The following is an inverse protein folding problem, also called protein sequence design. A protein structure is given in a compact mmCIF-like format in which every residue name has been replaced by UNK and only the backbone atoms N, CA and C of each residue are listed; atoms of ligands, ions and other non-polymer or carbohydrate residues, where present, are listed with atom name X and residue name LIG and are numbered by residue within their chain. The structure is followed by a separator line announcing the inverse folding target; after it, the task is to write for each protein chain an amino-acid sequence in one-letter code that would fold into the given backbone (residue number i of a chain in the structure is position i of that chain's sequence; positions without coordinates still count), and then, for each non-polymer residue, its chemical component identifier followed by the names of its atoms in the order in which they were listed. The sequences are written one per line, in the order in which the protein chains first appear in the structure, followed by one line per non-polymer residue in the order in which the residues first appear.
data_IF_150058706235
#
_entry.id   IF_150058706235
#
_cell.length_a   1.000
_cell.length_b   1.000
_cell.length_c   1.000
_cell.angle_alpha   90.00
_cell.angle_beta   90.00
_cell.angle_gamma   90.00
#
_symmetry.space_group_name_H-M   'P 1'
#
loop_
_entity.id
_entity.type
_entity.pdbx_description
1 polymer ?
#
# COMPACT_ATOMS: atom_id res chain seq x y z
N UNK A 1 1.83 -2.32 -22.68
CA UNK A 1 0.65 -2.51 -21.57
C UNK A 1 -0.68 -2.81 -21.47
N UNK A 2 -1.26 -2.93 -21.41
CA UNK A 2 -2.88 -2.70 -21.00
C UNK A 2 -3.19 -1.96 -19.91
N UNK A 3 -3.73 -0.86 -20.13
CA UNK A 3 -4.99 -0.19 -18.93
C UNK A 3 -5.83 -0.51 -19.07
N UNK A 4 -7.17 -1.49 -17.93
CA UNK A 4 -8.07 -1.37 -17.74
C UNK A 4 -8.85 -0.53 -16.75
N UNK A 5 -9.76 0.41 -16.40
CA UNK A 5 -10.84 1.18 -15.83
C UNK A 5 -11.53 -0.09 -15.12
N UNK A 6 -11.70 0.16 -14.12
CA UNK A 6 -13.14 -0.85 -13.10
C UNK A 6 -13.72 -0.07 -12.33
N UNK A 7 -14.91 -0.50 -11.66
CA UNK A 7 -15.91 -0.15 -10.24
C UNK A 7 -15.70 -1.64 -10.04
N UNK A 8 -15.25 -1.43 -8.43
CA UNK A 8 -15.94 -2.09 -7.93
C UNK A 8 -16.60 -2.25 -6.75
N UNK A 9 -17.86 -3.25 -7.09
CA UNK A 9 -19.17 -2.64 -6.42
C UNK A 9 -19.40 -3.23 -4.48
N UNK A 10 -18.88 -2.07 -3.33
CA UNK A 10 -18.94 -3.05 -2.18
C UNK A 10 -20.30 -2.02 -1.81
N UNK A 11 -20.89 -3.08 -0.49
CA UNK A 11 -22.68 -2.54 -0.20
C UNK A 11 -21.98 -1.02 0.17
N UNK A 12 -21.27 -0.83 0.63
CA UNK A 12 -21.14 0.59 2.04
C UNK A 12 -20.64 1.52 0.38
N UNK A 13 -19.92 1.24 -0.96
CA UNK A 13 -19.38 2.24 -1.64
C UNK A 13 -18.87 1.66 -3.09
N UNK A 14 -18.94 2.38 -4.16
CA UNK A 14 -18.52 2.43 -5.53
C UNK A 14 -17.18 2.67 -5.42
N UNK A 15 -16.40 1.61 -5.65
CA UNK A 15 -14.56 2.10 -5.63
C UNK A 15 -14.05 1.57 -7.17
N UNK A 16 -13.28 3.40 -7.29
CA UNK A 16 -12.94 3.26 -8.59
C UNK A 16 -11.42 2.50 -8.94
N UNK A 17 -10.99 1.84 -9.96
CA UNK A 17 -9.75 1.17 -10.11
C UNK A 17 -9.14 0.93 -11.25
N UNK A 18 -8.07 1.40 -11.61
CA UNK A 18 -7.06 0.75 -12.86
C UNK A 18 -6.10 -0.43 -12.54
N UNK A 19 -6.49 -1.12 -13.52
CA UNK A 19 -5.69 -2.23 -13.45
C UNK A 19 -4.33 -2.10 -15.00
N UNK A 20 -3.25 -1.86 -14.79
CA UNK A 20 -2.50 -2.02 -14.86
C UNK A 20 -1.86 -3.63 -15.63
N UNK A 21 -1.85 -3.79 -16.55
CA UNK A 21 -1.62 -5.43 -17.05
C UNK A 21 -0.29 -5.45 -18.41
N UNK A 22 0.66 -6.44 -17.96
CA UNK A 22 2.15 -6.61 -18.85
C UNK A 22 1.24 -7.02 -20.39
N UNK A 23 1.97 -6.12 -21.73
CA UNK A 23 1.19 -6.76 -22.44
C UNK A 23 1.36 -8.71 -23.47
N UNK A 24 2.60 -8.55 -22.51
CA UNK A 24 2.41 -10.59 -22.49
C UNK A 24 1.33 -10.81 -22.06
N UNK A 25 1.50 -12.52 -23.13
CA UNK A 25 -0.35 -13.07 -22.67
C UNK A 25 0.14 -13.71 -21.45
N UNK A 26 -0.99 -14.78 -20.60
CA UNK A 26 -0.99 -15.24 -19.71
C UNK A 26 -1.53 -14.72 -18.66
N UNK A 27 -1.41 -15.48 -17.49
CA UNK A 27 -1.68 -15.12 -16.17
C UNK A 27 -0.42 -14.37 -15.27
N UNK A 28 -0.55 -13.46 -14.70
CA UNK A 28 0.53 -12.71 -13.60
C UNK A 28 -0.11 -12.39 -12.52
N UNK A 29 0.86 -12.21 -11.38
CA UNK A 29 0.65 -11.76 -10.25
C UNK A 29 0.70 -10.48 -10.38
N UNK A 30 -0.37 -9.59 -8.91
CA UNK A 30 -0.80 -8.36 -9.14
C UNK A 30 -0.09 -7.70 -7.78
N UNK A 31 0.37 -6.53 -7.90
CA UNK A 31 0.46 -5.80 -6.65
C UNK A 31 -0.35 -4.70 -6.62
N UNK A 32 -1.57 -4.62 -5.72
CA UNK A 32 -2.28 -3.37 -5.25
C UNK A 32 -1.53 -2.68 -4.05
N UNK A 33 -1.86 -1.67 -4.52
CA UNK A 33 -1.37 -0.12 -4.49
C UNK A 33 -2.24 0.42 -3.42
N UNK A 34 -1.89 1.11 -2.26
CA UNK A 34 -2.91 1.85 -1.20
C UNK A 34 -2.59 2.90 -0.94
N UNK A 35 -3.68 3.80 -1.35
CA UNK A 35 -3.28 5.70 -1.13
C UNK A 35 -3.21 6.06 0.52
N UNK A 36 -1.96 6.74 0.89
CA UNK A 36 -3.04 7.77 1.94
C UNK A 36 -3.76 8.42 1.90
N UNK A 37 -4.04 9.06 3.31
CA UNK A 37 -4.89 10.26 3.69
C UNK A 37 -4.72 11.56 3.05
N UNK A 38 -5.83 12.06 2.04
CA UNK A 38 -5.77 13.56 1.16
C UNK A 38 -5.19 12.93 -0.20
N UNK A 39 -5.10 11.93 -0.35
CA UNK A 39 -4.44 11.54 -1.59
C UNK A 39 -5.14 10.73 -2.65
N UNK A 40 -4.83 10.02 -4.17
CA UNK A 40 -5.63 9.36 -4.73
C UNK A 40 -4.63 8.11 -5.18
N UNK A 41 -5.83 7.37 -6.41
CA UNK A 41 -4.71 6.80 -7.20
C UNK A 41 -4.42 6.75 -8.13
N UNK A 42 -4.38 8.51 -8.12
CA UNK A 42 -3.91 9.31 -9.49
C UNK A 42 -2.54 9.86 -8.71
N UNK A 43 -2.50 9.99 -8.04
CA UNK A 43 -1.11 10.69 -7.25
C UNK A 43 0.13 9.70 -7.73
N UNK A 44 0.88 11.29 -7.86
CA UNK A 44 2.25 10.83 -9.00
C UNK A 44 3.00 9.66 -9.34
N UNK A 45 3.25 9.24 -7.32
CA UNK A 45 4.28 7.89 -7.42
C UNK A 45 3.05 6.71 -7.47
N UNK A 46 1.46 6.66 -7.94
CA UNK A 46 0.43 5.76 -8.33
C UNK A 46 0.83 5.84 -9.62
N UNK A 47 0.82 7.01 -10.67
CA UNK A 47 1.13 6.82 -11.54
C UNK A 47 2.39 6.42 -12.22
N UNK A 48 3.48 6.55 -11.55
CA UNK A 48 4.64 6.31 -12.11
C UNK A 48 4.75 4.25 -11.86
N UNK A 49 3.60 4.13 -10.41
CA UNK A 49 4.06 2.41 -10.45
C UNK A 49 3.44 2.05 -11.42
N UNK A 50 2.37 2.87 -11.93
CA UNK A 50 1.38 1.91 -13.29
C UNK A 50 1.91 1.58 -13.94
N UNK A 51 2.87 3.03 -14.39
CA UNK A 51 3.58 3.28 -15.31
C UNK A 51 4.90 1.89 -15.91
N UNK A 52 6.10 1.62 -14.30
CA UNK A 52 7.00 1.08 -13.77
C UNK A 52 6.75 -0.65 -14.46
N UNK A 53 5.54 -0.67 -13.49
CA UNK A 53 5.50 -2.59 -12.97
C UNK A 53 5.38 -3.39 -14.09
N UNK A 54 4.03 -3.14 -15.13
CA UNK A 54 3.72 -4.31 -15.96
C UNK A 54 5.46 -4.61 -17.14
N UNK A 55 6.17 -3.55 -16.87
CA UNK A 55 6.96 -4.12 -18.35
C UNK A 55 8.10 -4.91 -17.01
N UNK A 56 8.12 -5.13 -15.62
CA UNK A 56 8.60 -6.40 -15.20
C UNK A 56 7.91 -7.69 -15.14
N UNK A 57 6.74 -7.86 -15.82
CA UNK A 57 6.18 -8.84 -15.85
C UNK A 57 4.89 -9.02 -14.50
N UNK A 58 5.01 -8.11 -13.97
CA UNK A 58 3.78 -7.99 -12.77
C UNK A 58 2.48 -6.59 -13.30
N UNK A 59 1.51 -7.04 -13.12
CA UNK A 59 0.34 -6.53 -13.04
C UNK A 59 0.22 -5.66 -11.92
N UNK A 60 -0.22 -3.91 -11.65
CA UNK A 60 -0.59 -3.38 -10.93
C UNK A 60 -1.88 -2.83 -10.89
N UNK A 61 -2.38 -3.13 -9.58
CA UNK A 61 -4.30 -1.92 -9.45
C UNK A 61 -3.79 -0.85 -8.41
N UNK A 62 -3.92 0.00 -8.62
CA UNK A 62 -4.36 1.45 -7.95
C UNK A 62 -5.85 1.50 -8.03
N UNK A 63 -6.03 1.71 -6.91
CA UNK A 63 -7.57 2.38 -6.56
C UNK A 63 -7.63 3.37 -5.72
N UNK A 64 -8.92 4.17 -5.82
CA UNK A 64 -9.13 5.04 -4.25
C UNK A 64 -10.16 4.30 -3.06
N UNK A 65 -9.55 4.65 -2.29
CA UNK A 65 -10.38 4.67 -1.48
C UNK A 65 -12.17 4.96 -1.02
N UNK A 66 -13.38 4.55 -0.22
CA UNK A 66 -14.38 5.35 -0.19
C UNK A 66 -13.32 6.97 0.08
N UNK A 67 -14.41 7.45 -0.16
CA UNK A 67 -14.44 9.32 -0.41
C UNK A 67 -13.53 9.66 -0.82
N UNK A 68 -12.93 9.18 -1.13
CA UNK A 68 -11.18 9.36 -2.13
C UNK A 68 -11.58 9.36 -3.67
N UNK A 69 -10.73 10.41 -4.39
CA UNK A 69 -11.06 10.20 -5.79
C UNK A 69 -11.81 10.24 -6.92
N UNK A 70 -11.96 9.42 -7.18
CA UNK A 70 -13.56 9.28 -8.28
C UNK A 70 -14.42 7.72 -7.41
N UNK A 71 -14.13 7.38 -6.53
CA UNK A 71 -14.70 6.70 -5.48
C UNK A 71 -15.86 7.06 -5.10
N UNK A 72 -17.06 6.71 -4.55
CA UNK A 72 -18.08 7.08 -3.88
C UNK A 72 -17.96 7.78 -2.36
N UNK A 73 -18.58 8.50 -1.61
CA UNK A 73 -18.61 8.43 -0.39
C UNK A 73 -18.00 9.88 0.25
N UNK A 74 -17.65 8.94 1.13
CA UNK A 74 -16.74 10.81 1.98
C UNK A 74 -15.86 10.30 2.85
N UNK A 75 -14.23 10.73 2.65
CA UNK A 75 -13.00 10.72 3.02
C UNK A 75 -13.24 10.71 4.73
N UNK A 76 -13.65 12.17 5.04
CA UNK A 76 -13.59 12.43 7.01
C UNK A 76 -14.47 11.35 7.36
N UNK A 77 -15.44 10.47 7.02
CA UNK A 77 -15.90 9.74 7.40
C UNK A 77 -14.96 8.29 7.29
N UNK A 78 -14.37 7.76 6.85
CA UNK A 78 -13.12 7.21 6.60
C UNK A 78 -12.57 6.75 8.37
N UNK A 79 -12.63 5.07 8.22
CA UNK A 79 -11.95 4.44 9.31
C UNK A 79 -10.49 3.42 9.01
N UNK A 80 -9.71 3.44 9.82
CA UNK A 80 -8.82 2.13 9.29
C UNK A 80 -9.48 0.52 8.80
N UNK A 81 -11.23 0.80 9.63
CA UNK A 81 -11.88 -0.65 9.21
C UNK A 81 -12.47 -0.68 7.94
N UNK A 82 -12.86 0.27 7.61
CA UNK A 82 -13.23 0.94 6.37
C UNK A 82 -12.45 0.89 5.46
N UNK A 83 -11.34 1.42 5.39
CA UNK A 83 -10.15 1.28 4.30
C UNK A 83 -9.58 -0.41 4.01
N UNK A 84 -9.93 -1.09 5.19
CA UNK A 84 -9.74 -2.14 5.23
C UNK A 84 -10.97 -3.20 4.44
N UNK A 85 -11.69 -2.87 4.87
CA UNK A 85 -13.25 -3.40 3.71
C UNK A 85 -12.90 -3.18 2.73
N UNK A 86 -12.81 -1.59 1.93
CA UNK A 86 -12.53 -1.59 0.67
C UNK A 86 -11.34 -2.31 0.05
N UNK A 87 -9.91 -2.53 0.93
CA UNK A 87 -9.02 -3.41 0.14
C UNK A 87 -9.32 -4.82 0.05
N UNK A 88 -9.98 -4.88 1.02
CA UNK A 88 -10.30 -6.27 0.66
C UNK A 88 -11.27 -6.89 -0.31
N UNK A 89 -12.39 -5.68 -0.87
CA UNK A 89 -13.86 -5.57 -1.82
C UNK A 89 -12.71 -5.67 -2.63
N UNK A 90 -11.57 -5.35 -3.06
CA UNK A 90 -10.46 -4.95 -4.27
C UNK A 90 -9.76 -6.14 -4.73
N UNK A 91 -9.30 -6.31 -3.63
CA UNK A 91 -8.34 -7.56 -3.86
C UNK A 91 -9.29 -9.18 -4.07
N UNK A 92 -10.71 -9.51 -3.32
CA UNK A 92 -11.66 -10.39 -3.90
C UNK A 92 -12.04 -10.44 -5.73
N UNK A 93 -12.39 -8.86 -5.24
CA UNK A 93 -12.63 -8.55 -7.08
C UNK A 93 -11.76 -8.89 -8.09
N UNK A 94 -10.15 -8.66 -7.92
CA UNK A 94 -9.08 -8.62 -8.62
C UNK A 94 -8.89 -10.49 -8.99
N UNK A 95 -8.58 -11.50 -7.73
CA UNK A 95 -9.07 -12.66 -7.48
C UNK A 95 -9.99 -13.27 -9.18
N UNK A 96 -10.91 -12.82 -9.64
CA UNK A 96 -11.52 -13.20 -10.18
C UNK A 96 -11.43 -12.81 -11.62
N UNK A 97 -10.30 -12.08 -11.92
CA UNK A 97 -9.59 -11.70 -13.30
C UNK A 97 -8.98 -12.36 -13.96
N UNK A 98 -9.67 -12.69 -14.71
CA UNK A 98 -8.69 -14.19 -16.09
C UNK A 98 -7.25 -13.82 -16.62
N UNK A 99 -7.35 -12.21 -16.82
CA UNK A 99 -5.16 -12.25 -16.58
C UNK A 99 -4.81 -12.10 -15.29
N UNK A 100 -4.94 -12.06 -14.29
CA UNK A 100 -4.54 -12.73 -12.60
C UNK A 100 -4.40 -14.29 -12.68
N UNK A 101 -3.37 -14.30 -11.68
CA UNK A 101 -3.08 -15.76 -11.42
C UNK A 101 -3.43 -16.35 -9.78
N UNK A 102 -4.04 -15.07 -8.88
CA UNK A 102 -4.45 -15.10 -7.91
C UNK A 102 -3.14 -14.79 -6.76
N UNK A 103 -1.61 -14.56 -7.05
CA UNK A 103 -0.85 -14.37 -6.56
C UNK A 103 -0.52 -12.87 -5.84
N UNK A 104 -0.84 -12.45 -4.97
CA UNK A 104 -0.85 -10.44 -4.80
C UNK A 104 0.47 -9.96 -3.90
N UNK A 105 0.29 -8.90 -4.47
CA UNK A 105 1.70 -8.49 -2.75
C UNK A 105 0.60 -6.96 -3.04
N UNK A 106 1.00 -6.27 -1.45
CA UNK A 106 0.51 -5.17 -1.04
C UNK A 106 1.61 -4.26 -0.99
N UNK A 107 1.04 -2.64 -1.90
CA UNK A 107 2.08 -1.60 -1.38
C UNK A 107 1.31 -0.95 -0.79
N UNK A 108 1.80 0.17 -0.23
CA UNK A 108 0.58 1.25 0.87
C UNK A 108 1.81 2.07 0.76
N UNK A 109 1.36 3.41 0.92
CA UNK A 109 2.13 4.94 1.43
C UNK A 109 1.66 5.32 2.72
N UNK A 110 2.02 5.32 3.69
CA UNK A 110 1.55 6.56 4.59
C UNK A 110 0.36 5.53 5.56
N UNK A 111 -0.87 6.05 5.42
CA UNK A 111 -1.73 5.49 5.76
C UNK A 111 -2.23 4.34 4.87
N UNK A 112 -2.20 4.49 3.52
CA UNK A 112 -2.53 3.25 3.25
C UNK A 112 -0.93 2.07 3.10
N UNK A 113 0.14 2.25 3.39
CA UNK A 113 1.00 1.20 4.14
C UNK A 113 0.36 0.50 5.57
N UNK A 114 -0.23 1.36 5.99
CA UNK A 114 -0.56 0.83 7.51
C UNK A 114 -2.16 0.04 7.48
N UNK A 115 -2.75 0.52 6.47
CA UNK A 115 -3.99 -0.49 5.95
C UNK A 115 -3.54 -1.63 5.28
N UNK A 116 -2.23 -1.62 4.22
CA UNK A 116 -1.22 -2.84 3.70
C UNK A 116 -1.38 -3.78 4.69
N UNK A 117 -0.57 -3.16 5.96
CA UNK A 117 -0.19 -4.56 6.91
C UNK A 117 -1.33 -5.00 7.82
N UNK A 118 -2.16 -4.29 7.92
CA UNK A 118 -3.77 -5.13 8.47
C UNK A 118 -3.73 -6.31 7.62
N UNK A 119 -4.27 -5.82 6.28
CA UNK A 119 -4.92 -6.64 5.08
C UNK A 119 -3.87 -7.62 4.90
N UNK A 120 -2.04 -7.57 4.68
CA UNK A 120 -1.73 -8.69 4.87
C UNK A 120 -1.43 -10.12 6.28
N UNK A 121 -1.97 -9.14 7.06
CA UNK A 121 -2.19 -9.98 8.32
C UNK A 121 -3.41 -10.66 8.33
N UNK A 122 -4.61 -10.32 7.98
CA UNK A 122 -5.87 -11.23 7.97
C UNK A 122 -5.82 -12.21 6.53
N UNK A 123 -4.79 -11.99 5.48
CA UNK A 123 -4.67 -13.00 4.41
C UNK A 123 -4.34 -14.18 4.96
N UNK A 124 -4.83 -15.56 4.45
CA UNK A 124 -4.23 -17.12 4.61
C UNK A 124 -2.71 -17.27 4.20
N UNK A 125 -2.55 -16.12 2.79
CA UNK A 125 -1.47 -16.59 2.25
C UNK A 125 -0.35 -15.18 2.29
N UNK A 126 -0.47 -14.59 3.76
CA UNK A 126 0.41 -13.62 4.06
C UNK A 126 1.13 -12.74 2.85
N UNK A 127 0.55 -11.50 2.06
CA UNK A 127 1.74 -11.39 0.68
C UNK A 127 2.15 -10.94 0.62
N UNK A 128 3.91 -10.86 0.38
CA UNK A 128 4.56 -9.84 0.55
C UNK A 128 4.21 -8.32 0.43
N UNK A 129 4.59 -7.64 1.15
CA UNK A 129 4.60 -6.23 1.49
C UNK A 129 5.50 -4.92 0.94
N UNK A 130 5.02 -4.12 0.23
CA UNK A 130 6.16 -3.13 0.74
C UNK A 130 5.57 -1.61 1.28
N UNK A 131 5.67 -1.42 2.31
CA UNK A 131 5.39 0.30 3.08
C UNK A 131 6.19 0.93 2.44
N UNK A 132 5.76 2.47 2.63
CA UNK A 132 5.95 3.47 1.87
C UNK A 132 5.81 4.82 3.29
N UNK A 133 6.58 4.96 4.21
CA UNK A 133 6.57 5.99 5.29
C UNK A 133 5.29 5.91 6.03
N UNK A 134 5.19 4.32 6.21
CA UNK A 134 3.68 3.85 7.16
C UNK A 134 4.11 4.30 8.20
N UNK A 135 3.20 4.48 9.16
CA UNK A 135 3.18 4.42 10.58
C UNK A 135 3.36 2.74 11.37
N UNK A 136 4.10 2.63 12.58
CA UNK A 136 3.84 1.85 13.35
C UNK A 136 2.97 1.98 13.86
N UNK A 137 2.38 2.70 14.91
CA UNK A 137 1.45 3.65 15.78
C UNK A 137 0.50 4.49 15.17
N UNK A 138 -0.73 4.45 15.17
CA UNK A 138 -1.57 5.69 15.01
C UNK A 138 -1.67 6.74 16.34
N UNK A 139 -1.72 5.83 17.45
CA UNK A 139 -1.38 6.72 18.98
C UNK A 139 -0.66 7.98 18.89
N UNK A 140 0.49 7.46 18.87
CA UNK A 140 1.78 8.24 18.01
C UNK A 140 1.73 9.56 17.37
N UNK A 141 0.95 9.79 16.27
CA UNK A 141 0.54 10.46 15.49
C UNK A 141 -0.47 11.46 15.96
N UNK A 142 -1.24 10.63 16.99
CA UNK A 142 -2.45 11.84 17.38
C UNK A 142 -1.80 13.34 18.21
N UNK A 143 -0.71 12.80 18.96
CA UNK A 143 -0.04 13.89 20.41
C UNK A 143 0.38 14.71 18.93
N UNK A 144 1.23 14.10 17.65
CA UNK A 144 2.15 15.36 16.74
C UNK A 144 1.41 16.00 16.04
N UNK A 145 -0.62 16.29 15.80
CA UNK A 145 -0.83 16.91 15.22
C UNK A 145 -1.10 18.53 15.20
N UNK A 146 -0.45 19.32 14.70
CA UNK A 146 -0.42 20.97 14.43
C UNK A 146 -1.41 20.99 13.95
N UNK A 147 -1.46 22.65 13.69
CA UNK A 147 -2.49 22.91 12.86
C UNK A 147 -1.92 22.82 11.47
N UNK A 148 -0.81 23.11 11.00
CA UNK A 148 -0.18 22.76 9.74
C UNK A 148 0.15 21.26 9.01
N UNK A 149 -0.10 20.09 9.84
CA UNK A 149 -0.16 18.83 9.60
C UNK A 149 -1.38 18.43 9.46
N UNK A 150 -2.15 17.90 8.67
CA UNK A 150 -3.29 17.09 8.67
C UNK A 150 -3.21 15.92 9.62
N UNK A 151 -3.80 15.85 10.80
CA UNK A 151 -4.24 15.17 11.49
C UNK A 151 -5.26 13.74 10.18
N UNK A 152 -5.00 13.23 11.64
CA UNK A 152 -5.78 11.52 11.02
C UNK A 152 -7.28 11.50 10.40
N UNK A 153 -7.86 12.52 10.49
CA UNK A 153 -9.41 13.02 10.34
C UNK A 153 -10.24 12.55 11.89
N UNK A 154 -11.07 12.58 11.95
CA UNK A 154 -12.13 12.68 13.30
C UNK A 154 -12.72 10.80 13.46
N UNK A 155 -12.93 10.20 12.43
CA UNK A 155 -13.28 9.08 12.42
C UNK A 155 -12.33 8.28 12.71
N UNK A 156 -11.33 8.19 12.21
CA UNK A 156 -10.22 7.40 12.63
C UNK A 156 -9.69 7.90 13.68
N UNK A 157 -9.33 8.76 14.66
CA UNK A 157 -9.10 9.45 15.48
C UNK A 157 -10.13 8.49 16.63
N UNK A 158 -10.72 9.08 16.47
CA UNK A 158 -12.23 8.00 17.58
C UNK A 158 -11.99 6.54 17.61
N UNK A 159 -11.85 6.10 16.12
CA UNK A 159 -11.60 4.09 16.37
C UNK A 159 -10.09 4.09 17.04
N UNK A 160 -9.01 5.10 17.02
CA UNK A 160 -8.15 4.63 17.56
C UNK A 160 -7.75 4.71 18.99
N UNK A 161 -8.92 6.08 19.57
CA UNK A 161 -8.64 5.71 20.78
C UNK A 161 -9.89 4.48 21.48
N UNK A 162 -10.39 3.68 20.58
CA UNK A 162 -11.16 2.58 20.97
C UNK A 162 -10.08 1.54 21.32
N UNK A 163 -8.58 1.95 21.37
CA UNK A 163 -7.18 1.09 20.90
C UNK A 163 -8.09 -0.46 19.64
N UNK A 164 -8.80 0.37 18.91
CA UNK A 164 -8.92 -0.70 17.76
C UNK A 164 -8.06 -0.23 16.71
N UNK A 165 -6.81 -0.96 16.35
CA UNK A 165 -6.14 -0.29 15.11
C UNK A 165 -4.93 0.49 15.98
N UNK A 166 -5.14 0.48 16.62
CA UNK A 166 -3.96 1.69 17.52
C UNK A 166 -2.52 1.60 16.77
N UNK A 167 -2.07 0.03 16.65
CA UNK A 167 -0.45 -0.30 16.69
C UNK A 167 -0.55 -1.28 14.95
N UNK A 168 0.26 -1.12 13.99
CA UNK A 168 0.66 -1.72 13.17
C UNK A 168 0.79 -3.61 13.73
N UNK A 169 0.17 -4.23 12.86
CA UNK A 169 0.53 -6.02 13.11
C UNK A 169 1.64 -6.12 13.50
N UNK A 170 2.36 -7.35 14.08
CA UNK A 170 3.73 -7.48 14.34
C UNK A 170 4.06 -8.94 13.59
N UNK A 171 5.15 -9.05 13.27
CA UNK A 171 5.01 -10.67 12.21
C UNK A 171 4.57 -10.83 11.22
N UNK A 172 4.28 -9.69 10.72
CA UNK A 172 4.44 -9.65 8.53
C UNK A 172 5.70 -10.37 7.99
N UNK A 173 5.76 -11.40 7.49
CA UNK A 173 7.38 -11.24 7.12
C UNK A 173 6.71 -10.85 5.37
N UNK A 174 7.78 -11.21 4.54
CA UNK A 174 7.91 -10.38 3.23
C UNK A 174 7.51 -9.16 3.13
N UNK A 175 8.44 -8.26 4.54
CA UNK A 175 7.98 -7.02 4.66
C UNK A 175 9.01 -6.56 4.02
N UNK A 176 9.25 -5.01 3.20
CA UNK A 176 9.69 -4.54 2.51
C UNK A 176 9.53 -2.77 3.05
N UNK A 177 10.62 -2.31 3.75
CA UNK A 177 10.12 -0.97 4.99
C UNK A 177 11.03 -0.10 3.86
N UNK A 178 10.60 1.06 3.57
CA UNK A 178 10.95 2.47 2.71
C UNK A 178 10.35 3.33 3.62
N UNK A 179 11.35 3.94 4.39
CA UNK A 179 11.14 4.90 5.12
C UNK A 179 12.37 6.22 5.22
N UNK A 180 11.06 7.73 4.77
CA UNK A 180 12.09 8.81 4.43
C UNK A 180 12.96 9.43 5.86
N UNK A 181 13.99 9.42 5.55
CA UNK A 181 15.43 10.04 7.37
C UNK A 181 14.05 11.57 7.29
N UNK A 182 13.97 12.14 6.66
CA UNK A 182 13.26 13.94 6.99
C UNK A 182 11.64 13.96 6.52
N UNK A 183 10.96 12.91 7.46
CA UNK A 183 9.50 12.72 7.26
C UNK A 183 9.21 13.20 8.30
N UNK A 184 8.75 14.47 8.31
CA UNK A 184 7.98 15.28 9.41
C UNK A 184 6.43 14.94 9.70
N UNK A 185 5.84 14.04 8.76
CA UNK A 185 4.48 13.14 8.99
C UNK A 185 4.44 12.31 9.85
N UNK A 186 5.65 11.08 9.56
CA UNK A 186 5.39 9.75 9.98
C UNK A 186 7.22 9.70 10.52
N UNK A 187 7.21 9.94 11.66
CA UNK A 187 8.86 9.94 12.09
C UNK A 187 9.34 8.61 11.65
N UNK A 188 10.51 8.90 11.14
CA UNK A 188 11.55 7.65 11.20
C UNK A 188 11.77 6.54 11.84
N UNK A 189 11.35 6.77 13.22
CA UNK A 189 11.23 5.91 14.26
C UNK A 189 9.83 4.74 13.94
N UNK A 190 8.88 4.88 13.14
CA UNK A 190 7.89 4.38 12.98
C UNK A 190 8.42 3.48 12.15
N UNK A 191 9.40 3.74 10.78
CA UNK A 191 9.80 2.51 10.03
C UNK A 191 10.65 1.42 10.69
N UNK A 192 11.57 2.16 11.80
CA UNK A 192 12.53 1.06 12.29
C UNK A 192 11.76 -0.02 13.23
N UNK A 193 10.39 0.98 13.98
CA UNK A 193 9.61 -0.09 14.46
C UNK A 193 8.81 -1.57 14.07
N UNK A 194 8.22 -0.86 12.75
CA UNK A 194 7.81 -1.45 12.27
C UNK A 194 8.95 -2.63 11.46
N UNK A 195 9.91 -2.35 11.64
CA UNK A 195 11.27 -3.31 10.82
C UNK A 195 11.60 -4.70 12.32
N UNK A 196 11.56 -3.65 13.49
CA UNK A 196 12.06 -4.72 14.44
C UNK A 196 10.79 -5.51 14.62
N UNK A 197 9.54 -5.25 14.26
CA UNK A 197 8.71 -5.96 14.91
C UNK A 197 8.32 -6.96 13.52
N UNK A 198 8.60 -7.15 12.62
CA UNK A 198 8.66 -7.91 11.36
C UNK A 198 8.90 -9.83 11.74
N UNK A 199 8.45 -10.55 10.56
CA UNK A 199 8.96 -11.85 10.46
C UNK A 199 9.55 -11.42 9.33
N UNK A 200 10.71 -12.71 9.60
CA UNK A 200 11.57 -12.77 8.44
C UNK A 200 10.85 -13.69 7.07
N UNK A 201 11.35 -13.26 5.70
CA UNK A 201 12.18 -12.68 5.24
C UNK A 201 11.66 -11.05 5.38
N UNK A 202 12.08 -9.64 5.76
CA UNK A 202 12.23 -8.79 6.05
C UNK A 202 13.34 -7.63 5.54
N UNK A 203 12.90 -6.55 5.17
CA UNK A 203 13.93 -5.35 5.33
C UNK A 203 13.98 -4.22 5.03
N UNK A 204 14.84 -3.17 5.68
CA UNK A 204 14.64 -2.18 6.26
C UNK A 204 15.03 -1.35 5.28
N UNK A 205 15.02 0.30 4.31
CA UNK A 205 15.84 1.07 3.52
C UNK A 205 15.57 2.52 4.30
N UNK A 206 16.29 3.03 5.06
CA UNK A 206 16.26 4.37 4.91
C UNK A 206 16.40 5.37 4.28
N UNK A 207 15.50 6.20 3.51
CA UNK A 207 16.03 7.06 2.13
C UNK A 207 16.92 8.32 2.54
N UNK A 208 17.97 8.84 2.57
CA UNK A 208 18.47 10.29 3.14
C UNK A 208 17.78 11.20 2.56
N UNK A 209 17.48 12.16 3.63
CA UNK A 209 17.16 13.75 2.92
C UNK A 209 15.95 13.73 2.38
N UNK A 210 14.97 12.26 2.07
CA UNK A 210 13.58 12.35 1.39
C UNK A 210 12.89 12.57 2.86
N UNK A 211 11.48 13.32 1.72
CA UNK A 211 10.60 13.71 2.71
C UNK A 211 9.19 12.82 3.02
N UNK A 212 7.86 12.99 3.52
CA UNK A 212 6.59 12.08 3.51
C UNK A 212 6.14 11.79 2.28
N UNK A 213 6.57 12.51 1.30
CA UNK A 213 5.84 12.25 0.08
C UNK A 213 6.67 11.91 -0.98
N UNK A 214 8.14 11.87 -0.47
CA UNK A 214 8.87 11.51 -1.48
C UNK A 214 8.94 12.53 -2.74
N UNK A 215 8.86 13.65 -2.48
CA UNK A 215 8.57 14.99 -3.49
C UNK A 215 9.64 14.42 -4.47
N UNK A 216 10.98 14.39 -4.26
CA UNK A 216 12.40 14.17 -5.00
C UNK A 216 12.08 13.15 -5.76
N UNK A 217 11.64 13.51 -7.72
CA UNK A 217 11.78 12.20 -8.39
C UNK A 217 12.74 10.61 -8.25
N UNK A 218 13.84 11.31 -7.67
CA UNK A 218 15.25 10.31 -7.63
C UNK A 218 15.19 9.32 -5.95
N UNK A 219 14.11 9.81 -5.05
CA UNK A 219 13.60 9.01 -4.24
C UNK A 219 12.75 8.39 -4.56
N UNK A 220 11.43 8.98 -5.37
CA UNK A 220 10.46 8.31 -5.54
C UNK A 220 10.85 7.28 -6.80
N UNK A 221 11.71 7.39 -7.53
CA UNK A 221 12.15 6.65 -8.92
C UNK A 221 12.88 5.22 -7.98
N UNK A 222 14.04 5.56 -7.04
CA UNK A 222 14.46 4.43 -6.04
C UNK A 222 13.53 3.54 -5.44
N UNK A 223 12.64 3.91 -4.55
CA UNK A 223 11.42 3.25 -3.90
C UNK A 223 10.47 2.20 -4.80
N UNK A 224 10.26 2.84 -6.13
CA UNK A 224 9.74 2.51 -7.12
C UNK A 224 10.84 1.09 -7.10
N UNK A 225 11.87 1.61 -7.78
CA UNK A 225 13.20 -0.03 -8.12
C UNK A 225 13.07 -0.75 -7.19
N UNK A 226 13.11 -0.23 -5.80
CA UNK A 226 13.34 -1.80 -4.59
C UNK A 226 11.94 -2.12 -4.71
N UNK A 227 10.74 -1.58 -4.80
CA UNK A 227 9.66 -2.30 -4.82
C UNK A 227 9.41 -3.60 -5.81
N UNK A 228 9.56 -3.01 -6.83
CA UNK A 228 9.73 -3.86 -8.09
C UNK A 228 10.43 -5.18 -7.58
N UNK A 229 12.04 -4.63 -7.11
CA UNK A 229 12.91 -5.92 -7.21
C UNK A 229 12.34 -6.37 -6.04
N UNK A 230 11.15 -6.50 -4.68
CA UNK A 230 10.98 -7.08 -4.11
C UNK A 230 10.14 -7.82 -4.03
N UNK A 231 9.15 -7.28 -5.12
CA UNK A 231 7.80 -7.62 -5.62
C UNK A 231 8.29 -9.36 -5.89
N UNK A 232 9.50 -8.59 -7.28
CA UNK A 232 9.99 -9.94 -7.97
C UNK A 232 10.59 -10.78 -7.57
N UNK A 233 11.15 -10.74 -6.08
CA UNK A 233 11.76 -12.26 -5.37
C UNK A 233 10.36 -12.93 -5.04
N UNK A 234 9.09 -12.51 -4.56
CA UNK A 234 8.22 -13.39 -4.03
C UNK A 234 7.19 -13.34 -5.10
N UNK A 235 7.00 -12.56 -6.01
CA UNK A 235 6.10 -12.77 -6.85
C UNK A 235 6.32 -13.41 -8.24
N UNK A 236 7.85 -13.47 -8.70
CA UNK A 236 8.61 -14.02 -9.92
C UNK A 236 8.10 -15.50 -10.49
N UNK A 237 8.12 -15.63 -11.47
CA UNK A 237 8.23 -16.92 -12.04
C UNK A 237 9.02 -17.78 -11.22
N UNK A 238 8.92 -18.82 -10.87
CA UNK A 238 9.94 -20.07 -9.76
C UNK A 238 11.26 -19.89 -10.30
N UNK A 239 12.12 -19.72 -10.02
CA UNK A 239 13.53 -19.97 -10.52
C UNK A 239 13.25 -21.33 -10.93
N UNK A 240 13.64 -21.75 -11.79
CA UNK A 240 13.88 -23.15 -12.91
C UNK A 240 14.90 -22.77 -11.81
N UNK A 241 14.74 -24.24 -10.77
CA UNK A 241 16.01 -25.06 -10.44
C UNK A 241 16.44 -25.79 -12.24
N UNK A 242 17.92 -25.21 -12.42
CA UNK A 242 18.31 -26.20 -13.37
C UNK A 242 19.05 -26.99 -12.36
N UNK A 243 18.88 -28.51 -12.51
CA UNK A 243 18.78 -29.89 -12.41
C UNK A 243 20.48 -30.15 -12.99
#
# INVERSE_FOLDING_TARGET
MKIERHTVVHPAAELALVLHLPARPGRVPCVVACHGLGASKDSDKYLLLGAEFPATGLALARFDFRGCGESSGVEDATTVATRLEDAHAVVTYLARHPRLDGRFGLLGSSMGGYVALHLAAELDDRPPVVTWNAPSNLEDLMDTASTDTPGLGVAIALEVATHRYAQAPAGIPRLLVIQAEADDVVPVEHGTALFARAAEPCDLVIVPGADHRLTEPTHRKDAVARSIAWFRQFLGPAATQTA
#
